data_IF_371629657992
#
_entry.id   IF_371629657992
#
_cell.length_a   1.000
_cell.length_b   1.000
_cell.length_c   1.000
_cell.angle_alpha   90.00
_cell.angle_beta   90.00
_cell.angle_gamma   90.00
#
_symmetry.space_group_name_H-M   'P 1'
#
loop_
_entity.id
_entity.type
_entity.pdbx_description
1 polymer ?
#
# COMPACT_ATOMS: atom_id res chain seq x y z
N UNK A 1 35.74 2.61 -37.91
CA UNK A 1 34.90 3.72 -37.86
C UNK A 1 34.22 4.26 -36.50
N UNK A 2 34.78 5.19 -36.11
CA UNK A 2 33.94 5.76 -34.87
C UNK A 2 32.67 6.84 -34.85
N UNK A 3 31.54 6.08 -35.12
CA UNK A 3 30.51 6.80 -34.84
C UNK A 3 30.45 7.97 -34.43
N UNK A 4 30.12 8.69 -35.34
CA UNK A 4 29.68 10.47 -34.94
C UNK A 4 29.08 10.07 -33.74
N UNK A 5 29.19 10.90 -32.60
CA UNK A 5 28.67 11.37 -31.02
C UNK A 5 27.01 11.86 -31.59
N UNK A 6 25.91 11.43 -31.42
CA UNK A 6 25.24 12.12 -32.02
C UNK A 6 24.72 13.63 -31.01
N UNK A 7 24.47 14.40 -31.92
CA UNK A 7 24.30 16.56 -31.51
C UNK A 7 23.30 16.43 -30.24
N UNK A 8 24.33 16.61 -29.26
CA UNK A 8 23.36 17.05 -28.21
C UNK A 8 22.25 17.96 -27.85
N UNK A 9 21.15 17.35 -28.02
CA UNK A 9 19.93 17.95 -27.86
C UNK A 9 20.00 18.51 -27.24
N UNK A 10 19.71 20.13 -27.22
CA UNK A 10 19.18 21.09 -26.11
C UNK A 10 18.08 20.92 -25.92
N UNK A 11 17.52 20.94 -24.68
CA UNK A 11 16.28 20.52 -23.89
C UNK A 11 15.75 22.61 -24.02
N UNK A 12 14.90 22.57 -24.22
CA UNK A 12 14.21 24.19 -24.08
C UNK A 12 12.75 24.00 -23.27
N UNK A 13 12.51 24.66 -22.00
CA UNK A 13 10.84 25.11 -21.58
C UNK A 13 10.42 26.03 -21.86
N UNK A 14 9.23 25.96 -22.61
CA UNK A 14 8.76 27.28 -23.30
C UNK A 14 7.43 27.48 -22.44
N UNK A 15 7.39 29.01 -21.73
CA UNK A 15 5.96 28.75 -21.61
C UNK A 15 4.86 29.21 -22.41
N UNK A 16 3.52 29.03 -22.42
CA UNK A 16 2.66 29.60 -23.06
C UNK A 16 2.18 30.14 -22.42
N UNK A 17 1.62 31.40 -23.02
CA UNK A 17 1.40 32.40 -22.38
C UNK A 17 -0.04 33.05 -23.48
N UNK A 18 -0.94 33.68 -22.80
CA UNK A 18 -2.39 33.99 -23.24
C UNK A 18 -3.32 32.98 -23.38
N UNK A 19 -3.27 32.30 -22.94
CA UNK A 19 -4.44 30.90 -22.55
C UNK A 19 -5.31 31.81 -21.55
N UNK A 20 -7.28 31.88 -22.29
CA UNK A 20 -7.77 32.73 -21.80
C UNK A 20 -8.23 32.12 -20.26
N UNK A 21 -9.01 32.09 -19.72
CA UNK A 21 -9.87 31.18 -18.34
C UNK A 21 -10.91 30.29 -19.22
N UNK A 22 -10.22 29.02 -18.46
CA UNK A 22 -10.69 27.74 -19.07
C UNK A 22 -12.01 27.72 -18.17
N UNK A 23 -13.58 27.49 -18.33
CA UNK A 23 -14.79 27.03 -17.89
C UNK A 23 -15.67 25.77 -18.09
N UNK A 24 -16.28 25.30 -17.43
CA UNK A 24 -16.78 23.67 -17.86
C UNK A 24 -17.20 23.65 -19.21
N UNK A 25 -16.94 23.00 -20.18
CA UNK A 25 -17.55 22.44 -21.48
C UNK A 25 -16.34 23.25 -22.61
N UNK A 26 -15.41 24.03 -22.49
CA UNK A 26 -15.08 24.94 -23.35
C UNK A 26 -14.29 23.82 -24.23
N UNK A 27 -13.87 23.91 -25.45
CA UNK A 27 -12.76 23.09 -26.28
C UNK A 27 -11.75 23.47 -26.07
N UNK A 28 -11.16 22.66 -25.09
CA UNK A 28 -9.62 23.36 -24.46
C UNK A 28 -8.31 23.52 -25.85
N UNK A 29 -8.82 22.12 -27.04
CA UNK A 29 -8.05 22.24 -27.75
C UNK A 29 -7.77 23.66 -28.44
N UNK A 30 -9.28 24.32 -28.93
CA UNK A 30 -9.55 25.42 -29.48
C UNK A 30 -8.58 26.42 -28.59
N UNK A 31 -8.79 26.25 -27.58
CA UNK A 31 -8.27 27.46 -26.44
C UNK A 31 -6.96 27.46 -26.23
N UNK A 32 -6.06 26.54 -26.42
CA UNK A 32 -4.83 26.61 -26.46
C UNK A 32 -4.16 26.71 -28.26
N UNK A 33 -4.56 26.61 -29.18
CA UNK A 33 -4.11 26.40 -30.46
C UNK A 33 -3.27 27.94 -30.72
N UNK A 34 -4.18 28.57 -30.64
CA UNK A 34 -3.22 30.16 -30.68
C UNK A 34 -2.57 30.58 -30.13
N UNK A 35 -2.15 30.50 -28.59
CA UNK A 35 -1.60 30.37 -27.55
C UNK A 35 0.03 29.42 -27.88
N UNK A 36 -0.51 27.85 -28.44
CA UNK A 36 0.59 27.00 -28.62
C UNK A 36 1.36 27.56 -30.17
N UNK A 37 0.88 27.96 -31.31
CA UNK A 37 0.96 28.25 -32.30
C UNK A 37 2.22 29.73 -32.20
N UNK A 38 1.60 30.69 -31.57
CA UNK A 38 2.23 31.79 -30.90
C UNK A 38 3.83 31.47 -29.96
N UNK A 39 3.76 30.29 -29.12
CA UNK A 39 4.93 30.06 -29.06
C UNK A 39 5.79 29.36 -29.34
N UNK A 40 5.30 28.84 -30.68
CA UNK A 40 6.33 28.41 -31.65
C UNK A 40 5.89 26.34 -31.50
N UNK A 41 5.18 25.57 -30.98
CA UNK A 41 4.48 24.68 -31.64
C UNK A 41 5.59 24.11 -32.51
N UNK A 42 6.25 22.70 -32.30
CA UNK A 42 6.64 21.78 -33.55
C UNK A 42 6.33 20.88 -33.28
N UNK A 43 6.74 19.73 -34.49
CA UNK A 43 6.37 18.25 -34.31
C UNK A 43 7.47 17.51 -33.62
N UNK A 44 7.42 16.71 -32.50
CA UNK A 44 8.01 16.55 -31.39
C UNK A 44 8.20 17.37 -30.50
N UNK A 45 7.92 18.11 -30.25
CA UNK A 45 7.75 18.46 -28.97
C UNK A 45 6.30 18.05 -28.03
N UNK A 46 6.72 18.25 -26.59
CA UNK A 46 5.88 18.24 -25.71
C UNK A 46 5.34 19.23 -24.93
N UNK A 47 3.92 19.28 -25.27
CA UNK A 47 2.62 19.97 -24.27
C UNK A 47 2.58 19.35 -22.85
N UNK A 48 3.34 20.20 -21.90
CA UNK A 48 2.96 19.97 -20.72
C UNK A 48 1.90 21.01 -20.24
N UNK A 49 0.64 20.31 -19.87
CA UNK A 49 -0.82 21.22 -19.21
C UNK A 49 -1.18 21.24 -17.95
N UNK A 50 -1.31 21.87 -17.16
CA UNK A 50 -1.72 21.22 -15.36
C UNK A 50 -3.05 21.27 -15.75
N UNK A 51 -3.63 20.17 -14.84
CA UNK A 51 -4.59 19.33 -14.24
C UNK A 51 -5.80 20.27 -14.37
N UNK A 52 -5.40 21.35 -13.63
CA UNK A 52 -6.54 21.98 -13.38
C UNK A 52 -7.32 22.98 -14.77
N UNK A 53 -6.86 23.08 -15.74
CA UNK A 53 -7.34 23.73 -16.48
C UNK A 53 -8.20 22.39 -17.33
N UNK A 54 -7.39 20.99 -17.46
CA UNK A 54 -8.70 20.12 -18.53
C UNK A 54 -9.45 19.77 -17.41
N UNK A 55 -9.67 19.79 -15.72
CA UNK A 55 -10.31 19.45 -14.68
C UNK A 55 -11.73 20.62 -15.23
N UNK A 56 -10.95 21.54 -15.24
CA UNK A 56 -12.15 22.48 -15.68
C UNK A 56 -12.97 22.22 -16.77
N UNK A 57 -12.38 22.19 -18.05
CA UNK A 57 -13.09 22.43 -18.94
C UNK A 57 -14.11 20.86 -19.16
N UNK A 58 -13.71 19.61 -18.25
CA UNK A 58 -14.17 18.21 -18.45
C UNK A 58 -15.39 18.22 -16.81
N UNK A 59 -15.32 19.77 -16.46
CA UNK A 59 -16.73 20.19 -15.55
C UNK A 59 -16.03 19.61 -13.95
N UNK A 60 -15.04 19.07 -13.62
CA UNK A 60 -14.53 18.98 -12.61
C UNK A 60 -14.71 19.53 -11.81
N UNK A 61 -15.43 20.79 -11.95
CA UNK A 61 -15.37 21.95 -10.76
C UNK A 61 -16.41 21.55 -10.06
N UNK A 62 -16.43 21.57 -8.61
CA UNK A 62 -17.86 20.99 -7.89
C UNK A 62 -17.97 21.74 -6.79
N UNK A 63 -19.13 22.42 -6.43
CA UNK A 63 -19.46 23.19 -5.29
C UNK A 63 -18.85 22.30 -3.89
N UNK A 64 -18.69 23.11 -3.13
CA UNK A 64 -18.11 22.48 -1.60
C UNK A 64 -19.31 21.55 -0.85
N UNK A 65 -20.65 22.58 -1.11
CA UNK A 65 -21.83 21.78 -0.47
C UNK A 65 -21.67 21.73 1.18
N UNK A 66 -23.30 20.93 2.05
CA UNK A 66 -22.96 20.79 3.26
C UNK A 66 -22.12 20.43 4.17
N UNK A 67 -21.10 19.23 3.45
CA UNK A 67 -20.08 18.46 3.67
C UNK A 67 -19.24 18.48 3.43
N UNK A 68 -18.45 20.45 3.33
CA UNK A 68 -17.60 20.49 3.15
C UNK A 68 -16.54 20.20 2.39
N UNK A 69 -15.10 20.44 2.05
CA UNK A 69 -14.08 19.55 1.62
C UNK A 69 -14.03 18.28 1.56
N UNK A 70 -14.15 18.20 3.21
CA UNK A 70 -13.83 17.00 3.57
C UNK A 70 -14.39 15.48 3.06
N UNK A 71 -16.02 15.58 2.69
CA UNK A 71 -16.71 15.03 1.82
C UNK A 71 -15.98 14.73 0.70
N UNK A 72 -15.76 15.52 -0.19
CA UNK A 72 -14.73 15.55 -1.36
C UNK A 72 -13.66 14.31 -1.14
N UNK A 73 -13.02 14.92 -1.05
CA UNK A 73 -11.51 14.04 0.12
C UNK A 73 -11.77 12.94 0.01
N UNK A 74 -12.86 12.34 1.14
CA UNK A 74 -13.41 10.94 1.19
C UNK A 74 -14.20 10.23 -0.03
N UNK A 75 -14.77 10.90 -1.07
CA UNK A 75 -15.21 9.94 -1.84
C UNK A 75 -14.29 10.30 -3.09
N UNK A 76 -12.95 10.91 -3.35
CA UNK A 76 -12.19 10.86 -4.15
C UNK A 76 -10.86 9.65 -3.39
N UNK A 77 -10.88 9.16 -2.06
CA UNK A 77 -9.87 9.00 -1.51
C UNK A 77 -10.42 7.14 -2.09
N UNK A 78 -9.43 6.15 -2.18
CA UNK A 78 -9.82 5.01 -2.27
C UNK A 78 -9.11 4.14 -1.06
N UNK A 79 -8.46 4.45 -0.34
CA UNK A 79 -7.55 4.40 0.78
C UNK A 79 -6.73 5.77 1.56
N UNK A 80 -6.85 5.61 3.03
CA UNK A 80 -6.09 6.84 3.36
C UNK A 80 -4.61 5.78 4.25
N UNK A 81 -3.54 6.77 3.73
CA UNK A 81 -2.34 6.67 4.18
C UNK A 81 -1.84 6.94 5.04
N UNK A 82 -2.03 8.26 5.58
CA UNK A 82 -1.85 8.99 6.61
C UNK A 82 -2.71 10.39 6.82
N UNK A 83 -2.39 10.40 8.10
CA UNK A 83 -3.51 11.74 9.05
C UNK A 83 -2.59 12.72 9.47
N UNK A 84 -2.24 14.07 8.72
CA UNK A 84 -1.81 14.82 10.63
C UNK A 84 -2.15 16.13 10.39
N UNK A 85 -3.52 16.45 11.19
CA UNK A 85 -4.17 17.22 11.07
C UNK A 85 -5.41 17.72 10.29
N UNK A 86 -5.55 18.40 9.34
CA UNK A 86 -6.51 18.79 8.18
C UNK A 86 -6.25 18.20 7.22
N UNK A 87 -4.76 17.82 7.38
CA UNK A 87 -3.97 16.98 5.76
C UNK A 87 -3.84 15.74 5.68
N UNK A 88 -4.93 15.11 4.90
CA UNK A 88 -5.01 13.43 4.42
C UNK A 88 -4.32 13.02 3.36
N UNK A 89 -3.17 12.20 3.28
CA UNK A 89 -2.19 11.81 2.17
C UNK A 89 -3.05 10.55 1.99
N UNK A 90 -4.02 10.49 0.53
CA UNK A 90 -4.50 9.61 0.52
C UNK A 90 -4.11 8.74 -0.89
N UNK A 91 -4.78 7.65 -1.12
CA UNK A 91 -4.26 6.95 -2.28
C UNK A 91 -6.29 6.96 -3.41
N UNK A 92 -5.80 8.15 -4.51
CA UNK A 92 -6.74 8.23 -5.29
C UNK A 92 -7.39 7.10 -5.92
N UNK A 93 -8.99 7.63 -6.48
CA UNK A 93 -9.22 6.03 -7.20
C UNK A 93 -8.60 5.88 -8.47
N UNK A 94 -7.81 6.91 -8.74
CA UNK A 94 -6.26 6.78 -10.07
C UNK A 94 -5.45 6.10 -9.79
N UNK A 95 -5.09 5.62 -8.56
CA UNK A 95 -4.07 4.51 -7.51
C UNK A 95 -2.64 6.21 -7.15
N UNK A 96 -3.16 7.26 -7.70
CA UNK A 96 -2.01 8.05 -7.00
C UNK A 96 -2.51 8.19 -5.71
N UNK A 97 -1.10 8.44 -4.85
CA UNK A 97 -0.68 9.04 -3.86
C UNK A 97 -0.48 10.30 -3.54
N UNK A 98 -1.25 10.94 -2.96
CA UNK A 98 -0.83 12.43 -2.92
C UNK A 98 -1.74 13.10 -1.66
N UNK A 99 -1.78 14.53 -1.40
CA UNK A 99 -2.43 15.01 -0.69
C UNK A 99 -3.93 15.15 -0.93
N UNK A 100 -4.96 15.41 0.43
CA UNK A 100 -6.04 15.67 -0.02
C UNK A 100 -6.97 14.46 -1.40
N UNK A 101 -6.58 13.84 -1.71
CA UNK A 101 -6.96 12.82 -2.81
C UNK A 101 -7.09 13.74 -4.21
N UNK A 102 -6.03 15.01 -4.43
CA UNK A 102 -6.30 15.26 -5.18
C UNK A 102 -7.58 16.73 -5.39
N UNK A 103 -7.73 16.70 -4.46
CA UNK A 103 -8.89 17.67 -3.85
C UNK A 103 -8.50 19.07 -3.50
N UNK A 104 -8.43 20.09 -4.07
CA UNK A 104 -7.74 21.32 -4.43
C UNK A 104 -9.00 22.66 -4.74
N UNK A 105 -8.73 23.35 -3.43
CA UNK A 105 -9.45 24.69 -3.95
C UNK A 105 -8.54 26.10 -4.28
N UNK A 106 -7.61 25.81 -4.65
CA UNK A 106 -6.58 26.89 -5.37
C UNK A 106 -6.91 27.31 -6.94
N UNK A 107 -7.10 28.62 -7.18
CA UNK A 107 -7.35 29.06 -8.35
C UNK A 107 -8.80 28.62 -8.94
N UNK A 108 -9.85 28.47 -8.39
CA UNK A 108 -11.31 28.04 -8.67
C UNK A 108 -12.13 29.21 -7.44
N UNK A 109 -13.11 29.74 -7.91
CA UNK A 109 -13.98 30.68 -7.00
C UNK A 109 -14.40 30.41 -5.43
N UNK A 110 -14.25 31.17 -4.78
CA UNK A 110 -14.92 30.83 -3.31
C UNK A 110 -15.92 30.13 -3.36
N UNK A 111 -16.11 28.79 -2.84
CA UNK A 111 -17.29 28.25 -2.81
C UNK A 111 -17.13 26.77 -3.33
N UNK A 112 -16.05 26.82 -4.34
CA UNK A 112 -15.85 26.18 -5.43
C UNK A 112 -15.02 24.81 -4.82
N UNK A 113 -14.32 23.74 -5.56
CA UNK A 113 -13.00 22.81 -5.39
C UNK A 113 -12.88 22.21 -6.96
N UNK A 114 -11.89 21.82 -6.76
CA UNK A 114 -11.56 21.32 -8.41
C UNK A 114 -11.03 19.91 -8.04
N UNK A 115 -11.59 18.71 -8.48
CA UNK A 115 -11.17 17.45 -8.41
C UNK A 115 -10.00 16.95 -10.00
N UNK A 116 -9.79 15.76 -9.63
CA UNK A 116 -8.60 15.40 -11.00
C UNK A 116 -9.80 15.07 -12.14
N UNK A 117 -9.47 15.21 -13.37
CA UNK A 117 -9.67 14.66 -14.61
C UNK A 117 -9.94 13.12 -13.93
N UNK A 118 -11.38 12.28 -14.72
CA UNK A 118 -11.63 11.44 -14.14
C UNK A 118 -11.00 10.28 -14.87
N UNK A 119 -10.27 10.40 -16.29
CA UNK A 119 -9.17 9.50 -16.75
C UNK A 119 -7.99 10.37 -17.12
N UNK A 120 -7.20 10.70 -16.55
CA UNK A 120 -6.07 11.80 -16.99
C UNK A 120 -5.42 11.45 -18.62
N UNK A 121 -5.00 9.60 -18.22
CA UNK A 121 -4.33 9.24 -19.93
C UNK A 121 -5.09 9.54 -21.54
N UNK A 122 -6.86 9.05 -20.56
CA UNK A 122 -7.19 9.66 -21.93
C UNK A 122 -7.90 11.03 -22.60
N UNK A 123 -8.02 11.77 -21.07
CA UNK A 123 -7.82 13.25 -21.47
C UNK A 123 -6.84 13.59 -22.39
N UNK A 124 -5.11 13.65 -21.86
CA UNK A 124 -4.41 13.53 -22.51
C UNK A 124 -4.33 12.83 -24.34
N UNK A 125 -4.81 12.07 -24.44
CA UNK A 125 -4.79 11.65 -25.69
C UNK A 125 -5.74 12.31 -26.67
N UNK A 126 -7.37 12.49 -25.93
CA UNK A 126 -8.00 13.64 -26.82
C UNK A 126 -7.49 14.45 -27.32
N UNK A 127 -6.98 15.43 -26.16
CA UNK A 127 -6.15 16.75 -26.78
C UNK A 127 -5.18 16.85 -27.43
N UNK A 128 -4.17 16.10 -27.13
CA UNK A 128 -3.20 15.56 -27.83
C UNK A 128 -3.46 15.00 -29.73
N UNK A 129 -5.18 14.56 -29.82
CA UNK A 129 -5.55 14.25 -31.13
C UNK A 129 -6.07 15.52 -31.61
N UNK A 130 -7.35 16.45 -30.71
CA UNK A 130 -7.68 17.15 -31.36
C UNK A 130 -6.80 18.47 -32.02
N UNK A 131 -5.68 18.61 -31.10
CA UNK A 131 -4.44 19.73 -31.25
C UNK A 131 -3.81 19.18 -32.86
N UNK A 132 -3.80 18.07 -32.36
CA UNK A 132 -3.18 17.46 -34.13
C UNK A 132 -4.06 17.50 -35.20
N UNK A 133 -5.33 17.27 -35.13
CA UNK A 133 -6.16 17.36 -36.29
C UNK A 133 -6.65 19.16 -36.65
N UNK A 134 -6.01 19.92 -35.44
CA UNK A 134 -6.43 21.30 -35.53
C UNK A 134 -5.39 22.13 -36.00
N UNK A 135 -4.04 21.35 -36.31
CA UNK A 135 -2.39 22.42 -35.99
C UNK A 135 -1.72 21.82 -36.94
N UNK A 136 -2.02 20.25 -37.01
CA UNK A 136 -1.22 19.85 -38.39
C UNK A 136 0.21 19.80 -37.99
N UNK A 137 0.03 19.74 -36.19
CA UNK A 137 1.27 18.95 -35.93
C UNK A 137 1.27 17.59 -34.75
N UNK A 138 2.20 16.93 -34.85
CA UNK A 138 2.55 16.05 -34.21
C UNK A 138 3.03 15.91 -32.74
N UNK A 139 2.96 16.29 -31.77
CA UNK A 139 3.07 16.85 -30.27
C UNK A 139 2.74 16.00 -29.04
N UNK A 140 3.40 15.79 -28.46
CA UNK A 140 3.15 14.88 -27.12
C UNK A 140 2.26 15.86 -26.33
N UNK A 141 1.81 14.82 -25.31
CA UNK A 141 0.56 15.84 -24.08
C UNK A 141 0.94 15.03 -23.20
N UNK A 142 1.71 16.04 -22.09
CA UNK A 142 1.78 15.60 -20.79
C UNK A 142 0.99 16.15 -19.74
N UNK A 143 -0.39 15.56 -19.26
CA UNK A 143 -1.26 16.98 -17.87
C UNK A 143 -0.51 16.17 -17.01
N UNK A 144 0.12 17.20 -15.77
CA UNK A 144 0.58 17.55 -14.66
C UNK A 144 0.01 18.37 -13.61
N UNK A 145 0.44 17.83 -12.51
CA UNK A 145 -0.41 18.09 -11.48
C UNK A 145 1.01 18.13 -10.09
N UNK A 146 0.71 18.95 -9.40
CA UNK A 146 1.73 18.90 -8.33
C UNK A 146 1.86 18.41 -6.84
N UNK A 147 2.38 17.60 -6.74
CA UNK A 147 2.34 16.39 -5.33
C UNK A 147 3.92 17.08 -4.35
N UNK A 148 3.73 16.72 -3.19
CA UNK A 148 4.44 16.31 -2.31
C UNK A 148 5.41 15.07 -2.22
N UNK A 149 6.56 15.49 -2.38
CA UNK A 149 8.01 14.38 -2.31
C UNK A 149 7.89 13.30 -0.76
N UNK A 150 7.67 11.79 -0.98
CA UNK A 150 8.14 11.20 0.31
C UNK A 150 9.51 11.25 0.85
N UNK A 151 10.16 11.43 1.87
CA UNK A 151 10.98 12.22 2.31
C UNK A 151 12.29 13.24 2.10
N UNK A 152 11.30 13.87 1.46
CA UNK A 152 11.78 15.08 1.02
C UNK A 152 11.06 16.53 0.86
N UNK A 153 11.37 17.72 1.52
CA UNK A 153 10.71 18.89 1.54
C UNK A 153 10.54 19.45 0.04
N UNK A 154 9.24 20.32 -0.34
CA UNK A 154 8.58 20.87 -1.25
C UNK A 154 7.74 20.21 -2.28
N UNK A 155 7.07 20.47 -3.65
CA UNK A 155 6.09 20.73 -4.24
C UNK A 155 7.07 19.98 -5.43
N UNK A 156 6.87 19.21 -6.64
CA UNK A 156 7.40 18.85 -8.17
C UNK A 156 6.04 18.71 -8.40
N UNK A 157 5.74 19.42 -10.31
CA UNK A 157 4.86 18.95 -10.91
C UNK A 157 5.26 16.97 -11.07
N UNK A 158 4.51 16.44 -11.19
CA UNK A 158 4.30 14.70 -12.15
C UNK A 158 3.09 14.89 -12.63
N UNK A 159 3.76 13.78 -13.64
CA UNK A 159 2.32 13.59 -14.72
C UNK A 159 1.39 12.53 -14.15
N UNK A 160 0.31 12.93 -14.24
CA UNK A 160 -0.65 12.29 -14.09
C UNK A 160 -1.56 11.50 -14.98
N UNK A 161 -1.14 11.81 -16.29
CA UNK A 161 -1.64 11.53 -17.40
C UNK A 161 -0.73 12.04 -18.81
N UNK A 162 -0.34 10.98 -19.19
CA UNK A 162 0.01 11.24 -20.95
C UNK A 162 -0.12 10.73 -22.10
N UNK A 163 0.14 11.30 -23.02
CA UNK A 163 -0.15 10.89 -24.50
C UNK A 163 0.80 11.02 -25.99
N UNK A 164 1.03 9.79 -26.62
CA UNK A 164 2.50 10.30 -27.48
C UNK A 164 3.91 10.36 -27.09
N UNK A 165 3.64 10.09 -25.86
CA UNK A 165 5.48 10.01 -25.35
C UNK A 165 5.05 8.90 -24.33
N UNK A 166 6.18 7.71 -24.04
CA UNK A 166 6.18 6.73 -23.10
C UNK A 166 6.48 7.35 -21.56
N UNK A 167 5.37 6.87 -20.63
CA UNK A 167 5.80 7.27 -19.21
C UNK A 167 6.82 6.65 -18.57
N UNK A 168 7.36 5.46 -18.88
CA UNK A 168 8.39 4.91 -18.48
C UNK A 168 9.39 4.38 -19.63
N UNK A 169 10.89 4.99 -19.51
CA UNK A 169 11.65 4.30 -20.66
C UNK A 169 12.33 3.14 -19.56
N UNK A 170 12.01 2.03 -20.29
CA UNK A 170 13.15 0.92 -20.01
C UNK A 170 14.41 0.62 -20.16
N UNK A 171 15.73 1.11 -19.64
CA UNK A 171 16.64 0.71 -20.14
C UNK A 171 17.25 -0.68 -19.54
N UNK A 172 16.71 -1.46 -18.50
CA UNK A 172 17.51 -2.46 -18.24
C UNK A 172 17.68 -3.58 -19.76
N UNK A 173 18.34 -4.16 -19.35
CA UNK A 173 19.27 -5.04 -20.31
C UNK A 173 19.96 -4.14 -21.46
N UNK A 174 20.01 -2.59 -21.38
CA UNK A 174 21.34 -2.14 -22.13
C UNK A 174 22.68 -1.97 -21.49
N UNK A 175 23.52 -1.49 -22.24
CA UNK A 175 25.21 -1.53 -21.90
C UNK A 175 25.36 0.11 -21.27
N UNK A 176 26.24 0.24 -20.07
CA UNK A 176 26.53 1.31 -19.24
C UNK A 176 27.63 2.02 -20.41
N UNK A 177 28.19 3.28 -20.05
CA UNK A 177 29.15 3.50 -20.95
C UNK A 177 30.23 2.66 -20.80
N UNK A 178 30.46 2.13 -19.84
CA UNK A 178 31.81 0.51 -19.57
C UNK A 178 31.31 -0.78 -19.82
N UNK A 179 30.27 -0.24 -21.06
CA UNK A 179 29.39 -1.99 -21.03
C UNK A 179 28.98 -3.08 -19.77
N UNK A 180 28.89 -2.79 -19.27
CA UNK A 180 27.74 -3.47 -17.58
C UNK A 180 26.48 -2.94 -18.24
N UNK A 181 25.55 -3.82 -17.67
CA UNK A 181 24.04 -4.66 -18.36
C UNK A 181 23.19 -3.56 -17.15
N UNK A 182 22.88 -2.65 -17.40
CA UNK A 182 21.81 -2.20 -16.63
C UNK A 182 20.75 -2.87 -16.22
N UNK A 183 20.49 -3.29 -14.64
CA UNK A 183 19.97 -4.38 -13.97
C UNK A 183 17.78 -3.70 -13.37
N UNK A 184 18.61 -2.49 -13.16
CA UNK A 184 17.03 -2.11 -12.99
C UNK A 184 16.56 -0.50 -12.60
N UNK A 185 17.10 0.18 -13.94
CA UNK A 185 17.47 1.23 -14.79
C UNK A 185 15.74 1.42 -15.07
N UNK A 186 14.74 2.22 -15.23
CA UNK A 186 13.60 2.62 -15.62
C UNK A 186 13.53 4.00 -15.43
N UNK A 187 13.38 4.80 -16.26
CA UNK A 187 13.47 6.16 -16.37
C UNK A 187 12.16 6.54 -16.27
N UNK A 188 11.54 7.46 -15.51
CA UNK A 188 10.08 8.16 -15.09
C UNK A 188 10.46 9.27 -16.17
N UNK A 189 9.99 9.27 -17.89
CA UNK A 189 10.32 10.52 -18.98
C UNK A 189 9.03 11.34 -18.17
N UNK A 190 8.34 10.97 -18.00
CA UNK A 190 6.37 11.96 -18.16
C UNK A 190 7.14 12.72 -16.93
N UNK A 191 7.40 12.47 -15.75
CA UNK A 191 7.41 13.16 -14.51
C UNK A 191 8.91 14.01 -14.57
N UNK A 192 9.99 13.78 -15.47
CA UNK A 192 10.90 14.07 -16.12
C UNK A 192 10.67 15.54 -16.91
N UNK A 193 9.63 15.24 -17.89
CA UNK A 193 9.06 16.78 -18.70
C UNK A 193 8.38 17.20 -17.68
N UNK A 194 7.04 16.61 -16.76
CA UNK A 194 6.25 17.24 -16.23
C UNK A 194 7.17 18.22 -14.77
N UNK A 195 8.23 17.71 -14.13
CA UNK A 195 9.07 18.62 -13.33
C UNK A 195 9.54 19.59 -14.11
N UNK A 196 10.42 19.65 -15.03
CA UNK A 196 10.78 20.52 -16.03
C UNK A 196 9.84 21.62 -16.17
N UNK A 197 9.06 20.90 -16.82
CA UNK A 197 7.82 22.27 -17.22
C UNK A 197 7.14 23.10 -16.14
N UNK A 198 7.21 22.66 -14.69
CA UNK A 198 7.07 23.08 -13.28
C UNK A 198 7.95 24.36 -13.52
N UNK A 199 9.25 24.62 -14.01
CA UNK A 199 9.82 25.77 -14.07
C UNK A 199 9.68 27.05 -14.68
N UNK A 200 9.01 26.81 -15.91
CA UNK A 200 8.23 27.85 -16.72
C UNK A 200 6.37 28.53 -16.52
N UNK A 201 5.85 27.11 -15.62
CA UNK A 201 4.65 27.63 -15.59
C UNK A 201 4.74 27.97 -14.41
N UNK A 202 5.50 27.99 -13.44
CA UNK A 202 5.49 28.82 -11.91
C UNK A 202 4.06 28.26 -11.15
N UNK A 203 3.93 28.79 -9.87
CA UNK A 203 2.68 28.68 -9.18
C UNK A 203 1.85 29.90 -9.15
N UNK A 204 2.15 31.25 -9.17
CA UNK A 204 1.45 32.77 -9.31
C UNK A 204 1.26 33.22 -10.58
N UNK A 205 2.40 32.39 -11.81
CA UNK A 205 2.49 33.00 -13.29
C UNK A 205 1.27 33.23 -14.03
N UNK A 206 0.03 32.59 -13.79
CA UNK A 206 -1.13 31.95 -14.73
C UNK A 206 -0.85 31.27 -16.04
N UNK A 207 0.09 30.91 -15.73
CA UNK A 207 1.05 30.41 -17.29
C UNK A 207 0.55 28.74 -16.78
N UNK A 208 -0.59 28.06 -17.30
CA UNK A 208 -0.95 26.47 -17.43
C UNK A 208 -0.53 25.70 -17.97
N UNK A 209 0.57 25.49 -19.26
CA UNK A 209 1.27 25.04 -20.05
C UNK A 209 2.18 25.75 -20.24
N UNK A 210 3.36 24.63 -20.76
CA UNK A 210 4.53 24.94 -21.65
C UNK A 210 4.85 24.31 -22.64
N UNK A 211 5.63 24.51 -23.91
CA UNK A 211 6.37 23.52 -24.64
C UNK A 211 7.63 23.38 -24.09
N UNK A 212 7.73 21.75 -24.17
CA UNK A 212 9.22 21.05 -23.76
C UNK A 212 9.93 20.66 -24.98
N UNK A 213 10.61 20.84 -25.81
CA UNK A 213 11.47 21.01 -27.38
C UNK A 213 12.94 19.99 -26.88
N UNK A 214 13.13 19.36 -27.53
CA UNK A 214 14.54 18.80 -27.68
C UNK A 214 14.28 17.16 -26.73
N UNK A 215 13.46 16.75 -25.97
CA UNK A 215 13.55 15.87 -25.13
C UNK A 215 13.59 14.46 -26.39
N UNK A 216 14.05 13.46 -26.27
CA UNK A 216 14.58 12.67 -27.15
C UNK A 216 13.86 11.25 -26.81
N UNK A 217 12.35 11.05 -27.39
CA UNK A 217 12.00 9.57 -27.18
C UNK A 217 11.52 8.80 -28.05
N UNK A 218 11.34 7.52 -28.09
CA UNK A 218 10.28 7.13 -29.14
C UNK A 218 9.23 6.88 -29.22
N UNK A 219 7.63 7.04 -29.77
CA UNK A 219 6.45 7.87 -30.19
C UNK A 219 5.99 6.14 -29.31
N UNK A 220 5.51 6.21 -27.99
CA UNK A 220 4.94 5.23 -27.66
C UNK A 220 3.30 5.63 -27.05
N UNK A 221 2.84 4.09 -26.48
CA UNK A 221 1.77 4.59 -25.63
C UNK A 221 1.45 3.74 -24.23
N UNK A 222 2.56 3.94 -23.67
CA UNK A 222 2.76 4.02 -22.47
C UNK A 222 2.30 4.93 -21.44
N UNK A 223 0.81 4.30 -20.82
CA UNK A 223 0.44 6.07 -19.85
C UNK A 223 0.52 5.71 -18.82
N UNK A 224 0.81 7.01 -18.29
CA UNK A 224 0.89 7.50 -17.29
C UNK A 224 0.54 6.81 -15.82
N UNK A 225 -0.54 6.35 -16.20
CA UNK A 225 -1.06 5.34 -15.17
C UNK A 225 -0.13 3.81 -14.63
N UNK A 226 1.39 3.30 -15.39
CA UNK A 226 1.88 2.66 -15.40
C UNK A 226 2.87 2.90 -14.55
N UNK A 227 3.04 4.13 -14.08
CA UNK A 227 4.06 4.83 -13.14
C UNK A 227 3.20 4.51 -11.74
N UNK A 228 1.97 4.06 -11.41
CA UNK A 228 1.70 3.72 -10.32
C UNK A 228 2.20 2.75 -9.74
N UNK A 229 2.72 2.33 -8.82
CA UNK A 229 3.40 1.18 -8.33
C UNK A 229 2.50 0.22 -7.82
N UNK A 230 2.31 -0.90 -7.83
CA UNK A 230 1.26 -2.31 -7.93
C UNK A 230 1.37 -2.23 -6.25
N UNK A 231 0.27 -2.76 -5.71
CA UNK A 231 0.90 -2.76 -4.30
C UNK A 231 1.36 -3.70 -3.72
N UNK A 232 1.84 -4.86 -4.24
CA UNK A 232 2.94 -5.96 -4.18
C UNK A 232 4.16 -5.37 -4.18
N UNK A 233 4.53 -4.13 -5.00
CA UNK A 233 5.77 -3.81 -5.45
C UNK A 233 6.14 -2.69 -4.99
N UNK A 234 5.35 -2.28 -3.86
CA UNK A 234 4.89 -0.79 -2.97
C UNK A 234 5.57 -1.28 -1.16
N UNK A 235 6.96 -1.28 -1.12
CA UNK A 235 7.74 -1.27 0.26
C UNK A 235 7.05 -0.43 1.02
N UNK A 236 6.72 0.70 0.49
CA UNK A 236 5.73 1.95 1.68
C UNK A 236 4.74 1.87 1.78
N UNK A 237 3.92 1.09 1.49
CA UNK A 237 2.44 0.88 1.60
C UNK A 237 1.87 0.50 2.81
N UNK A 238 2.74 0.02 3.59
CA UNK A 238 2.36 -0.44 5.09
C UNK A 238 2.63 0.39 6.10
N UNK A 239 2.18 1.03 6.58
CA UNK A 239 2.21 2.18 8.24
C UNK A 239 1.90 1.08 9.41
N UNK A 240 3.05 1.20 10.37
CA UNK A 240 2.39 0.29 11.79
C UNK A 240 1.10 0.26 12.09
N UNK A 241 0.15 1.96 12.03
CA UNK A 241 -1.11 1.78 12.55
C UNK A 241 -1.88 1.30 11.17
N UNK A 242 -1.72 1.38 9.79
CA UNK A 242 -2.79 0.58 8.74
C UNK A 242 -2.21 -1.19 9.39
N UNK A 243 -1.35 -1.53 9.64
CA UNK A 243 -1.16 -2.96 9.35
C UNK A 243 -1.84 -3.55 10.96
N UNK A 244 -2.06 -2.67 11.36
CA UNK A 244 -3.18 -2.83 13.02
C UNK A 244 -4.48 -2.71 12.42
N UNK A 245 -5.03 -1.63 11.75
CA UNK A 245 -6.17 -1.92 11.19
C UNK A 245 -6.36 -2.44 10.35
N UNK A 246 -5.71 -2.81 9.28
CA UNK A 246 -6.17 -3.87 8.46
C UNK A 246 -5.78 -5.76 8.69
N UNK A 247 -4.84 -5.90 9.63
CA UNK A 247 -5.03 -6.84 10.04
C UNK A 247 -6.52 -7.85 10.52
N UNK A 248 -6.68 -8.99 9.59
CA UNK A 248 -7.51 -10.06 10.08
C UNK A 248 -7.62 -11.48 10.53
N UNK A 249 -8.34 -12.16 11.06
CA UNK A 249 -8.12 -13.55 11.28
C UNK A 249 -8.37 -14.24 10.18
N UNK A 250 -7.65 -14.60 9.56
CA UNK A 250 -7.64 -15.58 8.21
C UNK A 250 -7.73 -16.98 8.58
N UNK A 251 -8.88 -17.65 8.32
CA UNK A 251 -8.56 -18.88 8.49
C UNK A 251 -8.78 -19.82 7.39
N UNK A 252 -9.21 -19.33 6.20
CA UNK A 252 -8.57 -19.99 4.62
C UNK A 252 -7.88 -19.50 4.01
N UNK A 253 -6.45 -20.20 3.33
CA UNK A 253 -5.39 -19.45 3.09
C UNK A 253 -5.91 -19.83 1.30
N UNK A 254 -4.80 -18.87 0.34
CA UNK A 254 -4.74 -18.50 -0.58
C UNK A 254 -3.40 -19.61 -0.51
N UNK A 255 -3.55 -19.58 -2.21
CA UNK A 255 -2.76 -20.65 -2.74
C UNK A 255 -1.20 -19.96 -3.17
N UNK A 256 0.17 -20.66 -2.63
CA UNK A 256 0.83 -20.60 -2.58
C UNK A 256 1.99 -21.22 -1.76
N UNK A 257 3.42 -20.40 -1.10
CA UNK A 257 4.01 -21.32 -0.18
C UNK A 257 4.44 -20.11 0.75
N UNK A 258 4.71 -19.79 2.24
CA UNK A 258 5.24 -19.36 3.19
C UNK A 258 6.59 -19.73 3.03
N UNK A 259 7.81 -18.45 2.88
CA UNK A 259 9.08 -18.46 2.98
C UNK A 259 9.64 -18.85 4.66
N UNK A 260 10.56 -19.22 4.86
CA UNK A 260 11.51 -19.36 6.06
C UNK A 260 11.72 -17.90 6.19
N UNK A 261 12.12 -17.21 5.66
CA UNK A 261 12.57 -16.00 5.94
C UNK A 261 11.23 -15.26 6.28
N UNK A 262 10.23 -15.19 5.92
CA UNK A 262 8.90 -14.18 6.15
C UNK A 262 8.85 -14.71 7.89
N UNK A 263 8.55 -16.31 8.22
CA UNK A 263 8.21 -16.50 9.60
C UNK A 263 9.49 -15.87 10.31
N UNK A 264 10.10 -16.21 9.96
CA UNK A 264 11.86 -15.73 11.16
C UNK A 264 11.93 -13.97 11.16
N UNK A 265 11.34 -13.45 10.19
CA UNK A 265 11.18 -11.92 10.47
C UNK A 265 9.96 -11.83 11.27
N UNK A 266 9.07 -12.07 11.06
CA UNK A 266 7.88 -12.20 11.70
C UNK A 266 8.59 -12.64 13.37
N UNK A 267 9.09 -13.84 13.79
CA UNK A 267 9.33 -13.97 14.99
C UNK A 267 10.41 -12.87 15.24
N UNK A 268 11.28 -12.68 14.86
CA UNK A 268 11.99 -11.29 15.47
C UNK A 268 10.98 -10.37 15.79
N UNK A 269 10.44 -9.83 14.68
CA UNK A 269 9.55 -8.65 15.37
C UNK A 269 8.43 -8.85 16.29
N UNK A 270 8.03 -10.68 16.67
CA UNK A 270 7.54 -10.83 18.23
C UNK A 270 8.60 -10.95 19.46
N UNK A 271 10.45 -11.02 19.22
CA UNK A 271 10.83 -11.13 20.30
C UNK A 271 11.06 -9.43 20.27
N UNK A 272 10.30 -8.78 19.49
CA UNK A 272 10.57 -6.92 20.58
C UNK A 272 9.61 -6.56 21.65
N UNK A 273 8.29 -7.50 21.87
CA UNK A 273 7.21 -7.60 22.60
C UNK A 273 8.04 -7.08 24.10
N UNK A 274 7.09 -6.28 25.29
CA UNK A 274 7.71 -6.06 26.45
C UNK A 274 7.69 -7.29 27.15
N UNK A 275 9.11 -7.63 28.05
CA UNK A 275 9.19 -8.67 28.70
C UNK A 275 9.23 -8.23 30.29
N UNK A 276 8.63 -9.09 31.18
CA UNK A 276 8.88 -8.98 32.40
C UNK A 276 10.62 -9.23 32.82
N UNK A 277 11.24 -8.14 33.73
CA UNK A 277 12.45 -8.28 34.17
C UNK A 277 13.40 -8.89 32.66
N UNK A 278 13.04 -7.95 31.93
CA UNK A 278 13.92 -8.28 30.45
C UNK A 278 14.24 -9.49 30.18
N UNK A 279 13.70 -10.83 30.57
CA UNK A 279 13.65 -11.96 30.31
C UNK A 279 13.75 -12.61 28.94
N UNK A 280 12.97 -11.97 28.05
CA UNK A 280 12.52 -12.93 27.01
C UNK A 280 12.20 -13.97 27.05
N UNK A 281 10.83 -14.11 27.53
CA UNK A 281 10.68 -16.17 27.91
C UNK A 281 9.85 -16.35 27.28
N UNK A 282 10.18 -16.28 25.58
CA UNK A 282 9.04 -16.91 24.47
C UNK A 282 10.12 -17.69 24.19
N UNK A 283 10.04 -18.69 23.22
CA UNK A 283 10.04 -19.54 22.11
C UNK A 283 8.83 -19.27 20.85
N UNK A 284 9.21 -19.82 19.71
CA UNK A 284 8.27 -20.18 18.99
C UNK A 284 8.73 -21.28 17.96
N UNK A 285 8.08 -22.48 17.61
CA UNK A 285 8.47 -23.72 16.98
C UNK A 285 7.06 -23.76 15.57
N UNK A 286 7.77 -23.25 14.62
CA UNK A 286 7.22 -23.05 13.29
C UNK A 286 7.60 -24.54 12.34
N UNK A 287 6.41 -24.99 11.93
CA UNK A 287 6.16 -26.58 11.47
C UNK A 287 5.68 -26.47 10.14
N UNK A 288 6.26 -26.96 9.03
CA UNK A 288 6.02 -26.66 7.89
C UNK A 288 5.34 -28.55 7.09
N UNK A 289 6.22 -29.65 7.59
CA UNK A 289 6.03 -30.71 7.42
C UNK A 289 4.52 -31.37 7.49
N UNK A 290 4.22 -32.03 6.41
CA UNK A 290 2.98 -32.57 7.00
C UNK A 290 3.04 -33.55 7.91
N UNK A 291 4.09 -34.04 8.05
CA UNK A 291 4.13 -35.35 9.27
C UNK A 291 4.58 -34.56 10.47
N UNK A 292 5.09 -33.60 10.61
CA UNK A 292 5.13 -32.63 12.46
C UNK A 292 3.46 -32.33 12.08
N UNK A 293 2.77 -32.24 11.43
CA UNK A 293 1.56 -31.21 11.44
C UNK A 293 0.96 -32.21 11.74
N UNK A 294 0.88 -33.72 11.18
CA UNK A 294 -0.32 -34.47 11.14
C UNK A 294 0.04 -35.26 13.57
N UNK A 295 1.30 -35.22 13.67
CA UNK A 295 1.74 -35.70 14.63
C UNK A 295 1.08 -34.79 15.92
N UNK A 296 1.04 -33.12 15.79
CA UNK A 296 0.87 -32.20 16.45
C UNK A 296 -0.55 -32.25 16.55
N UNK A 297 -1.45 -32.12 15.41
CA UNK A 297 -2.78 -32.28 15.28
C UNK A 297 -3.44 -33.65 15.90
N UNK A 298 -3.30 -34.73 15.40
CA UNK A 298 -3.31 -35.98 16.10
C UNK A 298 -3.50 -36.15 17.32
N UNK A 299 -2.11 -35.88 18.33
CA UNK A 299 -2.33 -35.83 19.61
C UNK A 299 -3.55 -34.36 20.29
N UNK A 300 -3.44 -33.28 19.63
CA UNK A 300 -4.57 -32.45 20.55
C UNK A 300 -5.47 -33.08 20.01
N UNK A 301 -6.23 -33.58 18.70
CA UNK A 301 -7.39 -34.31 17.95
C UNK A 301 -7.87 -35.35 19.03
N UNK A 302 -6.90 -36.33 19.71
CA UNK A 302 -7.43 -37.26 21.01
C UNK A 302 -7.88 -37.07 21.91
N UNK A 303 -6.85 -36.11 22.60
CA UNK A 303 -7.04 -35.43 23.58
C UNK A 303 -8.17 -34.76 24.01
N UNK A 304 -8.72 -33.88 22.68
CA UNK A 304 -9.90 -33.07 22.87
C UNK A 304 -11.22 -33.89 22.69
N UNK A 305 -11.05 -34.93 21.98
CA UNK A 305 -11.82 -36.36 22.51
C UNK A 305 -12.41 -36.48 22.93
N UNK A 306 -11.14 -36.81 24.19
CA UNK A 306 -11.42 -37.46 25.72
C UNK A 306 -11.95 -36.32 26.53
N UNK A 307 -11.34 -35.47 26.55
CA UNK A 307 -12.24 -34.12 27.26
C UNK A 307 -13.87 -33.95 26.96
N UNK A 308 -13.99 -34.22 25.61
CA UNK A 308 -15.58 -33.44 24.83
C UNK A 308 -16.50 -35.02 25.75
N UNK A 309 -15.84 -36.01 25.81
CA UNK A 309 -16.54 -37.55 25.96
C UNK A 309 -16.60 -37.05 27.06
N UNK A 310 -15.53 -36.66 28.36
CA UNK A 310 -15.72 -36.31 29.76
C UNK A 310 -16.77 -35.66 30.20
N UNK A 311 -16.79 -34.27 29.23
CA UNK A 311 -18.51 -33.24 29.80
C UNK A 311 -19.56 -33.89 28.53
N UNK A 312 -19.51 -35.63 28.48
CA UNK A 312 -20.56 -35.62 28.11
C UNK A 312 -21.50 -35.56 26.65
N UNK A 313 -20.61 -34.78 25.66
CA UNK A 313 -20.63 -34.19 24.05
C UNK A 313 -21.25 -35.33 23.16
N UNK A 314 -22.06 -35.39 22.95
CA UNK A 314 -22.59 -36.62 21.74
C UNK A 314 -21.45 -36.98 20.65
N UNK A 315 -21.24 -37.56 20.56
CA UNK A 315 -19.71 -38.06 19.44
C UNK A 315 -20.06 -37.28 17.76
N UNK A 316 -21.00 -37.60 17.36
CA UNK A 316 -21.32 -36.82 16.59
C UNK A 316 -20.98 -35.50 16.17
N UNK A 317 -21.25 -34.70 16.97
CA UNK A 317 -20.72 -33.47 17.73
C UNK A 317 -19.12 -33.37 17.92
N UNK A 318 -18.56 -34.08 18.82
CA UNK A 318 -17.43 -34.15 18.59
C UNK A 318 -16.50 -34.00 17.08
N UNK A 319 -17.01 -35.19 16.06
CA UNK A 319 -16.22 -35.17 15.47
C UNK A 319 -16.29 -34.33 14.18
N UNK A 320 -17.61 -33.66 14.21
CA UNK A 320 -17.55 -32.23 13.30
C UNK A 320 -17.03 -30.83 13.79
N UNK A 321 -16.39 -30.78 15.35
CA UNK A 321 -15.54 -30.15 15.63
C UNK A 321 -13.83 -30.26 15.87
N UNK A 322 -14.03 -31.45 15.49
CA UNK A 322 -12.74 -32.10 15.73
C UNK A 322 -12.31 -31.65 13.30
N UNK A 323 -13.18 -31.91 13.05
CA UNK A 323 -13.11 -32.01 11.38
C UNK A 323 -13.14 -30.77 11.02
N UNK A 324 -14.07 -29.88 12.20
CA UNK A 324 -13.63 -28.32 11.67
C UNK A 324 -12.14 -27.42 11.99
N UNK A 325 -11.80 -28.29 13.21
CA UNK A 325 -10.61 -27.39 13.51
C UNK A 325 -9.60 -27.97 12.17
N UNK A 326 -9.62 -29.12 11.90
CA UNK A 326 -8.55 -29.85 11.48
C UNK A 326 -8.47 -28.99 9.54
N UNK A 327 -9.74 -28.57 9.24
CA UNK A 327 -10.20 -28.03 8.40
C UNK A 327 -9.22 -26.29 8.38
N UNK A 328 -9.22 -26.10 9.19
CA UNK A 328 -8.16 -24.82 9.23
C UNK A 328 -6.90 -24.68 9.64
N UNK A 329 -6.55 -25.88 10.39
CA UNK A 329 -4.87 -26.24 11.18
C UNK A 329 -4.00 -26.94 10.15
N UNK A 330 -5.51 -28.08 9.60
CA UNK A 330 -4.11 -29.13 8.69
C UNK A 330 -4.13 -28.22 7.31
N UNK A 331 -4.96 -27.41 6.40
CA UNK A 331 -4.82 -26.85 5.65
C UNK A 331 -4.06 -25.54 6.02
N UNK A 332 -3.27 -25.24 6.82
CA UNK A 332 -2.61 -23.84 6.86
C UNK A 332 -0.93 -24.55 6.28
N UNK A 333 -0.58 -23.98 5.17
CA UNK A 333 1.11 -24.40 4.90
C UNK A 333 1.59 -24.14 6.22
N UNK A 334 1.97 -23.30 6.90
CA UNK A 334 2.95 -23.30 8.13
C UNK A 334 1.96 -23.30 9.68
N UNK A 335 2.36 -23.92 10.37
CA UNK A 335 1.52 -23.67 11.47
C UNK A 335 3.32 -23.25 12.73
N UNK A 336 2.54 -21.99 13.68
CA UNK A 336 3.45 -21.70 14.79
C UNK A 336 2.71 -22.06 16.39
N UNK A 337 3.74 -22.82 17.13
CA UNK A 337 3.28 -22.57 18.46
C UNK A 337 4.04 -21.87 18.97
N UNK A 338 3.66 -20.51 19.50
CA UNK A 338 4.43 -20.06 20.72
C UNK A 338 4.21 -20.58 22.14
N UNK A 339 5.53 -20.53 22.65
CA UNK A 339 5.47 -20.88 23.96
C UNK A 339 6.12 -19.80 25.17
N UNK A 340 5.67 -19.53 26.16
CA UNK A 340 6.27 -19.20 27.68
C UNK A 340 6.61 -19.44 28.37
N UNK A 341 8.08 -19.13 29.21
CA UNK A 341 8.28 -20.33 30.27
C UNK A 341 8.95 -18.82 31.27
N UNK A 342 8.22 -19.29 32.52
CA UNK A 342 8.37 -18.46 33.57
C UNK A 342 9.83 -18.16 34.25
N UNK A 343 11.00 -18.89 34.01
CA UNK A 343 12.01 -18.46 34.43
C UNK A 343 12.91 -17.04 34.56
N UNK A 344 12.92 -16.65 35.77
CA UNK A 344 13.38 -15.33 36.21
C UNK A 344 11.92 -15.10 36.66
N UNK A 345 11.02 -15.16 37.17
CA UNK A 345 9.80 -15.22 38.00
C UNK A 345 10.19 -14.83 39.24
N UNK A 346 9.96 -13.51 40.14
CA UNK A 346 10.58 -13.37 41.10
C UNK A 346 9.02 -14.50 42.12
N UNK A 347 9.77 -15.05 43.15
CA UNK A 347 9.17 -15.85 44.44
C UNK A 347 8.48 -14.59 44.88
N UNK A 348 7.31 -15.36 45.04
CA UNK A 348 6.13 -14.71 46.17
C UNK A 348 6.09 -15.74 47.39
N UNK A 349 5.72 -15.32 48.46
CA UNK A 349 5.08 -15.90 49.97
C UNK A 349 3.54 -16.21 49.58
N UNK A 350 3.08 -15.23 48.84
CA UNK A 350 1.71 -15.67 48.77
C UNK A 350 1.00 -15.59 47.28
N UNK A 351 -0.36 -16.23 47.36
CA UNK A 351 -0.83 -16.78 45.92
C UNK A 351 -1.16 -15.76 45.13
N UNK A 352 -1.60 -15.12 45.97
CA UNK A 352 -2.03 -13.34 44.82
C UNK A 352 -0.90 -12.73 44.15
N UNK A 353 0.24 -12.45 44.81
CA UNK A 353 1.55 -12.05 43.82
C UNK A 353 1.96 -12.86 43.30
N UNK A 354 1.79 -13.88 43.54
CA UNK A 354 2.61 -15.18 42.78
C UNK A 354 1.74 -15.39 41.18
N UNK A 355 0.41 -15.07 41.46
CA UNK A 355 -1.06 -15.36 40.60
C UNK A 355 -0.27 -13.86 39.24
N UNK A 356 -0.14 -12.82 39.85
CA UNK A 356 0.00 -12.15 39.46
C UNK A 356 1.53 -11.31 38.29
N UNK A 357 2.44 -12.17 38.91
CA UNK A 357 3.71 -12.15 38.14
C UNK A 357 3.56 -13.29 36.84
N UNK A 358 2.67 -14.38 37.50
CA UNK A 358 2.79 -15.48 36.49
C UNK A 358 1.58 -15.37 35.02
N UNK A 359 0.44 -13.63 35.59
CA UNK A 359 -0.12 -13.36 34.56
C UNK A 359 0.96 -12.26 33.44
N UNK A 360 1.51 -11.73 34.11
CA UNK A 360 2.59 -10.76 33.90
C UNK A 360 3.38 -11.60 32.47
N UNK A 361 3.53 -12.67 32.96
CA UNK A 361 4.74 -13.17 31.48
C UNK A 361 3.72 -14.44 30.61
N UNK A 362 2.64 -14.39 30.88
CA UNK A 362 1.53 -14.45 30.06
C UNK A 362 1.09 -13.29 29.01
N UNK A 363 0.78 -12.45 29.74
CA UNK A 363 0.11 -11.31 28.95
C UNK A 363 1.89 -10.64 27.74
N UNK A 364 3.08 -10.74 28.51
CA UNK A 364 4.05 -10.71 27.50
C UNK A 364 4.09 -11.78 26.48
N UNK A 365 3.67 -12.47 26.76
CA UNK A 365 3.12 -13.74 25.86
C UNK A 365 2.06 -13.44 24.48
N UNK A 366 1.28 -12.58 25.12
CA UNK A 366 -0.11 -11.92 24.46
C UNK A 366 0.61 -10.60 23.27
N UNK A 367 1.51 -10.20 24.11
CA UNK A 367 1.99 -9.02 23.02
C UNK A 367 3.13 -9.37 21.99
N UNK A 368 3.99 -10.73 22.75
CA UNK A 368 4.93 -10.70 21.60
C UNK A 368 3.55 -11.99 20.17
N UNK A 369 2.65 -12.40 20.68
CA UNK A 369 1.65 -12.86 19.34
C UNK A 369 1.23 -11.89 18.75
N UNK A 370 0.69 -10.98 19.36
CA UNK A 370 0.40 -9.78 18.64
C UNK A 370 1.37 -9.07 17.73
N UNK A 371 2.84 -9.00 17.69
CA UNK A 371 3.35 -8.89 17.11
C UNK A 371 3.75 -9.48 16.03
N UNK A 372 3.55 -10.81 16.15
CA UNK A 372 3.65 -12.05 15.38
C UNK A 372 2.80 -11.86 14.30
N UNK A 373 1.46 -11.62 14.19
CA UNK A 373 0.42 -11.57 13.37
C UNK A 373 0.52 -10.33 12.97
N UNK A 374 0.84 -9.34 13.54
CA UNK A 374 0.88 -7.89 12.34
C UNK A 374 2.22 -7.81 11.56
N UNK A 375 3.39 -8.87 11.83
CA UNK A 375 4.73 -8.40 11.23
C UNK A 375 3.99 -9.66 9.88
N UNK A 376 3.19 -10.67 10.22
CA UNK A 376 2.65 -11.42 9.16
C UNK A 376 1.96 -10.86 8.15
N UNK A 377 0.95 -10.08 8.62
CA UNK A 377 0.14 -8.73 8.02
C UNK A 377 0.44 -8.56 6.73
N UNK A 378 1.34 -7.89 7.90
CA UNK A 378 2.65 -6.74 6.81
C UNK A 378 3.23 -7.06 5.34
N UNK A 379 3.49 -8.79 5.69
CA UNK A 379 4.33 -9.15 4.62
C UNK A 379 2.91 -9.96 3.81
N UNK A 380 1.80 -9.63 3.68
CA UNK A 380 0.74 -9.94 3.05
C UNK A 380 0.25 -11.30 3.42
N UNK A 381 0.79 -12.03 4.37
CA UNK A 381 0.57 -13.56 4.58
C UNK A 381 -0.95 -13.30 5.97
N UNK A 382 -1.63 -14.19 5.71
CA UNK A 382 -3.15 -14.66 6.43
C UNK A 382 -2.76 -15.45 7.86
N UNK A 383 -3.41 -14.71 8.96
CA UNK A 383 -3.04 -15.69 10.09
C UNK A 383 -4.18 -16.21 10.61
N UNK A 384 -4.65 -16.67 11.67
CA UNK A 384 -5.60 -17.29 12.93
C UNK A 384 -4.83 -17.60 14.01
N UNK A 385 -5.11 -17.05 15.13
CA UNK A 385 -4.34 -17.81 16.25
C UNK A 385 -5.51 -18.65 17.10
N UNK A 386 -5.36 -19.56 17.11
CA UNK A 386 -5.94 -20.85 17.74
C UNK A 386 -5.89 -21.42 19.32
N UNK A 387 -6.72 -21.70 19.89
CA UNK A 387 -6.28 -21.77 21.36
C UNK A 387 -6.21 -23.64 21.31
N UNK A 388 -6.05 -24.21 20.63
CA UNK A 388 -5.81 -25.76 20.89
C UNK A 388 -5.07 -26.59 21.81
N UNK A 389 -3.52 -25.94 21.03
CA UNK A 389 -2.42 -26.45 21.91
C UNK A 389 -2.62 -25.88 23.43
N UNK A 390 -3.10 -24.97 23.56
CA UNK A 390 -3.28 -24.23 25.01
C UNK A 390 -3.79 -25.08 26.11
N UNK A 391 -4.91 -25.59 25.96
CA UNK A 391 -5.42 -26.83 26.19
C UNK A 391 -4.68 -27.94 26.40
N UNK A 392 -4.08 -28.09 25.47
CA UNK A 392 -3.60 -29.21 25.39
C UNK A 392 -2.08 -29.33 25.61
N UNK A 393 -1.18 -29.29 26.55
CA UNK A 393 0.00 -28.68 26.92
C UNK A 393 0.90 -29.96 26.99
N UNK A 394 0.39 -30.93 27.59
CA UNK A 394 1.37 -32.19 27.70
C UNK A 394 1.45 -32.93 26.22
N UNK A 395 0.65 -33.09 25.20
CA UNK A 395 0.22 -33.56 24.18
C UNK A 395 1.15 -32.81 23.27
N UNK A 396 1.14 -31.71 23.32
CA UNK A 396 1.95 -30.36 22.51
C UNK A 396 3.17 -30.29 22.39
N UNK A 397 3.91 -30.31 23.89
CA UNK A 397 5.09 -30.62 24.32
C UNK A 397 5.68 -32.20 23.97
N UNK A 398 5.41 -32.99 24.47
CA UNK A 398 5.17 -34.44 23.31
C UNK A 398 5.13 -34.01 22.17
N UNK A 399 4.69 -34.22 21.42
CA UNK A 399 4.88 -33.95 19.82
C UNK A 399 5.99 -33.33 19.11
N UNK A 400 5.92 -32.11 19.96
CA UNK A 400 7.02 -30.91 19.57
C UNK A 400 8.49 -30.87 20.22
N UNK A 401 8.94 -31.74 21.42
CA UNK A 401 9.84 -32.04 21.99
C UNK A 401 10.31 -30.91 22.57
N UNK A 402 9.36 -30.07 23.28
CA UNK A 402 9.88 -29.37 24.41
C UNK A 402 8.95 -29.81 25.84
N UNK A 403 10.57 -29.11 26.66
CA UNK A 403 10.37 -29.72 27.74
C UNK A 403 9.13 -29.31 28.63
N UNK A 404 8.78 -29.74 30.13
CA UNK A 404 8.04 -29.28 30.64
C UNK A 404 8.12 -27.91 31.39
N UNK A 405 9.31 -27.31 31.38
CA UNK A 405 9.34 -25.77 31.65
C UNK A 405 8.39 -24.66 30.39
N UNK A 406 7.77 -25.25 28.98
CA UNK A 406 7.79 -24.25 28.33
C UNK A 406 6.07 -24.97 28.47
N UNK A 407 5.05 -23.92 28.51
CA UNK A 407 3.77 -23.86 28.51
C UNK A 407 3.46 -23.32 27.35
N UNK A 408 2.20 -23.84 26.24
CA UNK A 408 1.89 -22.87 24.88
C UNK A 408 0.79 -21.92 25.30
N UNK A 409 1.31 -21.16 23.89
CA UNK A 409 0.31 -20.06 24.47
C UNK A 409 -1.07 -19.99 22.99
N UNK A 410 -1.25 -21.53 22.35
CA UNK A 410 -2.06 -21.77 21.47
C UNK A 410 -1.35 -21.87 20.33
N UNK A 411 -2.07 -22.14 19.21
CA UNK A 411 -1.23 -22.12 17.21
C UNK A 411 -1.53 -21.11 16.58
N UNK A 412 -0.62 -20.53 15.93
CA UNK A 412 -0.90 -19.61 14.88
C UNK A 412 -1.07 -20.44 13.38
N UNK A 413 -2.12 -20.26 12.54
CA UNK A 413 -2.11 -20.94 11.58
C UNK A 413 -1.83 -19.95 10.22
N UNK A 414 -0.84 -20.06 9.72
CA UNK A 414 -0.29 -19.47 8.53
C UNK A 414 -0.15 -19.25 7.09
N UNK A 415 -0.50 -18.83 5.78
CA UNK A 415 -0.48 -19.20 4.95
C UNK A 415 -0.87 -18.03 4.13
N UNK A 416 -0.69 -17.50 2.48
CA UNK A 416 -1.21 -16.69 1.55
C UNK A 416 -2.35 -16.10 1.75
N UNK A 417 -2.61 -14.75 1.79
CA UNK A 417 -4.01 -13.71 1.79
C UNK A 417 -4.89 -14.21 1.29
N UNK A 418 -6.07 -14.75 1.31
CA UNK A 418 -7.00 -15.05 -0.26
C UNK A 418 -7.04 -13.85 -1.11
N UNK A 419 -6.94 -13.54 -2.06
CA UNK A 419 -8.02 -12.62 -2.75
C UNK A 419 -9.54 -12.48 -2.08
N UNK A 420 -9.82 -10.54 -2.02
CA UNK A 420 -10.79 -10.16 -1.39
C UNK A 420 -10.93 -10.48 0.42
N UNK A 421 -10.08 -11.13 1.35
CA UNK A 421 -10.07 -11.63 2.67
C UNK A 421 -10.40 -9.94 3.51
N UNK A 422 -10.40 -8.70 2.65
CA UNK A 422 -10.84 -7.62 3.79
C UNK A 422 -12.21 -7.08 3.24
N UNK A 423 -12.68 -8.03 4.73
CA UNK A 423 -13.81 -7.40 5.02
C UNK A 423 -13.91 -6.04 5.99
N UNK A 424 -14.66 -5.28 5.90
CA UNK A 424 -14.31 -3.59 6.86
C UNK A 424 -15.09 -4.30 8.54
N UNK A 425 -14.43 -3.57 9.14
CA UNK A 425 -14.55 -3.57 10.93
C UNK A 425 -16.27 -2.86 10.77
N UNK A 426 -17.11 -3.92 12.06
CA UNK A 426 -17.71 -3.08 12.46
C UNK A 426 -17.25 -1.11 12.70
N UNK A 427 -18.01 0.11 13.02
CA UNK A 427 -17.58 0.92 13.37
C UNK A 427 -17.01 0.67 15.03
N UNK A 428 -16.28 1.48 15.54
CA UNK A 428 -16.05 1.31 17.14
C UNK A 428 -16.69 2.54 18.09
N UNK A 429 -17.59 1.88 19.13
CA UNK A 429 -17.72 3.00 19.64
C UNK A 429 -16.93 3.22 20.73
N UNK A 430 -16.05 3.82 20.51
CA UNK A 430 -14.89 4.74 21.56
C UNK A 430 -15.29 4.63 22.85
N UNK A 431 -16.75 5.31 23.12
CA UNK A 431 -17.03 5.69 25.09
C UNK A 431 -17.52 4.06 25.34
N UNK A 432 -17.76 3.55 25.10
CA UNK A 432 -17.26 1.65 25.57
C UNK A 432 -16.14 1.76 26.38
N UNK A 433 -15.33 1.82 25.26
CA UNK A 433 -13.55 1.47 25.69
C UNK A 433 -12.60 2.50 26.34
N UNK A 434 -13.42 3.69 26.03
CA UNK A 434 -12.22 4.52 26.82
C UNK A 434 -13.30 5.26 28.18
N UNK A 435 -12.43 5.42 28.76
CA UNK A 435 -12.91 6.78 29.99
C UNK A 435 -11.31 7.55 30.62
N UNK A 436 -12.52 8.48 30.44
CA UNK A 436 -11.27 10.15 30.50
C UNK A 436 -11.99 10.72 32.24
N UNK A 437 -10.83 10.81 33.19
CA UNK A 437 -11.28 11.51 34.31
C UNK A 437 -10.73 13.28 34.38
#
# INVERSE_FOLDING_TARGET
MIGATPPRMRVQVLPVEGIPEVRAGDDLAALLAEPLVTTGLGDGDVIAITQKIVSKAEGRVVPVGDGGRDAWVERETRRVVARRGDLVIAETRHGFVCANAGVDASNVEEGFLTLLPEDPDASAERLRRDLGERLGVEAAVVITDTFGRTWRRGLVNVSIGCAGIPALVDLRGTADHHGRELEATVVALADEVAAASGLAMGKAARVPAAIVRGVGFEPASVPASEMVRPPEEDLFRTSPLLSISERRTIRAFGVGDVSREAVEEAVRAACTAPAPHHTRPWSFTAIWTAAAKRRLLGAIADAWREDLRRDGTPEDTIERRIARSDAVLGAAPVLIVPWVRFRGAHPYADAERSQAEREMFLLSGGAAIQNLLLALSAQGLGSSWISSTLFCQEESRAALGMSDEWSALGTVAVGPMPAGAASPRPPLDLSEHLRTE
#
